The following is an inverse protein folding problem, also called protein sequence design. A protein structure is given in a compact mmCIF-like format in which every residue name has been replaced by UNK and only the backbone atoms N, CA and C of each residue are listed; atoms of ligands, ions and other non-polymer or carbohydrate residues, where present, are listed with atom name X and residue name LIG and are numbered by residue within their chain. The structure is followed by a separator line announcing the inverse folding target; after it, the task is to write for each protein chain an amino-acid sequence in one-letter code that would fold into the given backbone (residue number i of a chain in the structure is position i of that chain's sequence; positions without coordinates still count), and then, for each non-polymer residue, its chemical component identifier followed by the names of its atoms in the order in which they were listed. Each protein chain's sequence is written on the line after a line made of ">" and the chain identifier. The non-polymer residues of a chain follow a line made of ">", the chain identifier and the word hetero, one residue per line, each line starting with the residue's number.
data_IF_894008735390
#
_entry.id   IF_894008735390
#
_cell.length_a   1.000
_cell.length_b   1.000
_cell.length_c   1.000
_cell.angle_alpha   90.00
_cell.angle_beta   90.00
_cell.angle_gamma   90.00
#
_symmetry.space_group_name_H-M   'P 1'
#
loop_
_entity.id
_entity.type
_entity.pdbx_description
1 polymer ?
#
# COMPACT_ATOMS: atom_id res chain seq x y z
N UNK A 1 49.18 42.05 -1.36
CA UNK A 1 47.88 42.05 -1.47
C UNK A 1 47.25 40.65 -0.73
N UNK A 2 46.21 40.37 0.05
CA UNK A 2 45.95 39.25 1.14
C UNK A 2 45.26 38.34 0.11
N UNK A 3 45.04 37.08 0.34
CA UNK A 3 44.05 36.23 -0.48
C UNK A 3 42.43 36.04 0.61
N UNK A 4 41.67 36.57 0.13
CA UNK A 4 40.21 36.47 -0.09
C UNK A 4 40.10 34.90 0.43
N UNK A 5 39.18 34.54 2.00
CA UNK A 5 38.71 33.55 2.61
C UNK A 5 37.57 33.59 2.20
N UNK A 6 36.84 32.71 1.48
CA UNK A 6 35.59 32.70 1.22
C UNK A 6 34.98 31.43 2.87
N UNK A 7 34.61 32.13 3.55
CA UNK A 7 33.52 31.77 4.32
C UNK A 7 32.71 31.01 3.70
N UNK A 8 32.67 29.50 3.81
CA UNK A 8 31.64 28.58 3.80
C UNK A 8 30.55 28.81 4.83
N UNK A 9 29.20 29.04 4.34
CA UNK A 9 27.76 29.10 5.23
C UNK A 9 28.04 27.76 6.14
N UNK A 10 27.68 27.92 7.61
CA UNK A 10 27.60 27.12 8.08
C UNK A 10 26.61 26.16 8.46
N UNK A 11 26.27 25.18 8.19
CA UNK A 11 25.32 24.13 8.13
C UNK A 11 24.10 25.07 9.81
N UNK A 12 23.38 25.25 9.21
CA UNK A 12 22.57 26.23 10.21
C UNK A 12 21.77 24.75 10.49
N UNK A 13 21.85 24.37 11.86
CA UNK A 13 21.81 23.48 12.94
C UNK A 13 19.57 23.46 12.84
N UNK A 14 19.57 22.40 11.88
CA UNK A 14 18.08 22.41 11.51
C UNK A 14 17.61 21.82 12.93
N UNK A 15 15.99 22.60 13.02
CA UNK A 15 15.29 22.49 14.03
C UNK A 15 14.29 20.97 14.04
N UNK A 16 14.18 20.38 15.13
CA UNK A 16 13.55 18.55 15.00
C UNK A 16 12.40 18.99 14.42
N UNK A 17 11.64 19.92 14.15
CA UNK A 17 10.06 19.92 13.08
C UNK A 17 10.17 20.14 12.09
N UNK A 18 11.98 20.52 11.52
CA UNK A 18 11.61 20.49 9.64
C UNK A 18 12.31 18.65 9.07
N UNK A 19 12.83 18.14 9.95
CA UNK A 19 13.21 16.40 9.42
C UNK A 19 11.41 15.84 9.50
N UNK A 20 10.98 15.83 10.49
CA UNK A 20 9.24 15.24 10.08
C UNK A 20 8.37 15.38 9.03
N UNK A 21 8.39 16.46 8.89
CA UNK A 21 7.75 16.86 7.23
C UNK A 21 8.27 16.35 6.18
N UNK A 22 9.66 15.69 6.23
CA UNK A 22 10.14 15.09 5.03
C UNK A 22 9.79 13.25 5.33
N UNK A 23 9.21 12.75 5.92
CA UNK A 23 8.55 11.93 5.68
C UNK A 23 7.10 11.50 5.89
N UNK A 24 6.36 12.85 5.42
CA UNK A 24 5.12 12.37 4.70
C UNK A 24 5.12 11.60 3.27
N UNK A 25 4.29 10.39 3.15
CA UNK A 25 4.14 9.69 2.17
C UNK A 25 4.46 10.10 0.63
N UNK A 26 4.57 10.01 -0.42
CA UNK A 26 4.45 10.76 -1.44
C UNK A 26 4.15 9.47 -2.20
N UNK A 27 2.71 10.26 -2.51
CA UNK A 27 1.97 9.46 -3.95
C UNK A 27 3.36 9.13 -5.42
N UNK A 28 3.15 7.66 -5.70
CA UNK A 28 3.49 7.35 -7.02
C UNK A 28 2.28 8.27 -8.48
N UNK A 29 3.09 8.43 -9.30
CA UNK A 29 2.51 8.18 -10.71
C UNK A 29 1.64 7.03 -10.87
N UNK A 30 0.44 6.97 -10.99
CA UNK A 30 -0.61 5.58 -11.85
C UNK A 30 0.27 4.82 -12.35
N UNK A 31 0.11 3.32 -11.80
CA UNK A 31 0.55 2.28 -11.69
C UNK A 31 -0.33 1.84 -12.59
N UNK A 32 0.11 0.99 -13.86
CA UNK A 32 -0.61 0.70 -14.70
C UNK A 32 0.14 -1.00 -15.13
N UNK A 33 0.09 -2.01 -14.86
CA UNK A 33 1.10 -2.63 -15.50
C UNK A 33 0.24 -4.08 -16.04
N UNK A 34 -0.83 -4.34 -15.23
CA UNK A 34 -1.77 -5.64 -15.98
C UNK A 34 -2.27 -5.83 -16.68
N UNK A 35 -2.91 -6.33 -17.23
CA UNK A 35 -4.57 -5.64 -18.04
C UNK A 35 -5.40 -6.95 -18.38
N UNK A 36 -6.86 -6.84 -18.39
CA UNK A 36 -7.96 -8.01 -18.12
C UNK A 36 -8.19 -8.65 -20.03
N UNK A 37 -7.87 -10.06 -19.11
CA UNK A 37 -8.09 -10.97 -20.98
C UNK A 37 -9.02 -11.51 -20.62
N UNK A 38 -10.15 -10.57 -21.99
CA UNK A 38 -11.53 -11.00 -22.13
C UNK A 38 -11.90 -12.88 -22.19
N UNK A 39 -10.38 -13.36 -22.84
CA UNK A 39 -10.47 -14.65 -23.46
C UNK A 39 -10.66 -15.79 -22.23
N UNK A 40 -9.68 -15.02 -20.95
CA UNK A 40 -9.12 -15.77 -19.99
C UNK A 40 -10.04 -15.55 -18.76
N UNK A 41 -10.89 -16.71 -17.82
CA UNK A 41 -11.32 -16.63 -17.06
C UNK A 41 -10.89 -16.71 -15.87
N UNK A 42 -9.81 -17.44 -16.17
CA UNK A 42 -8.69 -17.09 -14.46
C UNK A 42 -7.55 -16.00 -14.67
N UNK A 43 -8.11 -15.66 -15.68
CA UNK A 43 -7.31 -14.20 -15.68
C UNK A 43 -7.60 -12.93 -14.85
N UNK A 44 -7.39 -11.84 -15.05
CA UNK A 44 -7.70 -11.32 -14.69
C UNK A 44 -7.11 -9.33 -14.25
N UNK A 45 -6.80 -8.83 -13.78
CA UNK A 45 -5.86 -7.68 -13.38
C UNK A 45 -6.01 -7.51 -12.39
N UNK A 46 -4.33 -6.84 -12.30
CA UNK A 46 -3.30 -7.05 -11.08
C UNK A 46 -2.30 -6.53 -10.59
N UNK A 47 -2.38 -5.06 -10.00
CA UNK A 47 -1.77 -4.54 -9.84
C UNK A 47 -1.11 -4.50 -8.27
N UNK A 48 -0.78 -5.65 -8.40
CA UNK A 48 -0.06 -6.23 -6.86
C UNK A 48 1.35 -5.54 -7.01
N UNK A 49 1.87 -4.84 -5.68
CA UNK A 49 3.47 -4.52 -5.56
C UNK A 49 4.34 -5.73 -6.07
N UNK A 50 3.98 -7.20 -5.87
CA UNK A 50 4.95 -8.48 -6.59
C UNK A 50 4.76 -8.45 -8.12
N UNK A 51 3.72 -7.97 -9.04
CA UNK A 51 3.47 -7.28 -10.19
C UNK A 51 4.25 -6.50 -10.68
N UNK A 52 4.00 -5.24 -9.71
CA UNK A 52 4.54 -4.18 -10.22
C UNK A 52 6.51 -4.24 -10.46
N UNK A 53 6.69 -5.24 -8.82
CA UNK A 53 8.52 -5.03 -9.30
C UNK A 53 8.55 -6.19 -10.06
N UNK A 54 7.66 -7.23 -10.62
CA UNK A 54 8.11 -7.94 -11.37
C UNK A 54 8.57 -7.26 -12.73
N UNK A 55 7.77 -6.17 -12.94
CA UNK A 55 7.31 -5.41 -14.46
C UNK A 55 8.68 -4.37 -14.28
N UNK A 56 8.94 -3.82 -12.43
CA UNK A 56 9.89 -2.52 -12.63
C UNK A 56 10.57 -2.98 -11.94
N UNK A 57 11.96 -3.18 -11.45
CA UNK A 57 12.91 -4.24 -10.62
C UNK A 57 13.14 -2.76 -10.09
N UNK A 58 13.24 -1.30 -10.63
CA UNK A 58 13.50 -0.39 -9.79
C UNK A 58 12.25 0.10 -8.78
N UNK A 59 11.13 -0.46 -8.75
CA UNK A 59 10.13 0.51 -7.96
C UNK A 59 10.31 -0.35 -6.43
N UNK A 60 10.77 1.03 -5.65
CA UNK A 60 10.81 0.40 -4.32
C UNK A 60 10.10 1.10 -2.81
N UNK A 61 8.85 0.73 -2.76
CA UNK A 61 7.93 1.41 -1.85
C UNK A 61 8.35 0.47 -0.06
N UNK A 62 9.00 1.09 1.09
CA UNK A 62 9.50 0.37 1.65
C UNK A 62 7.78 0.24 2.24
N UNK A 63 7.41 1.68 2.64
CA UNK A 63 6.38 1.03 3.45
C UNK A 63 5.28 2.19 2.48
N UNK A 64 3.83 1.24 2.40
CA UNK A 64 2.90 1.68 1.61
C UNK A 64 2.19 2.57 3.11
N UNK A 65 1.28 3.46 3.11
CA UNK A 65 0.69 4.19 4.41
C UNK A 65 -0.91 4.61 3.58
N UNK A 66 -0.74 4.56 2.27
CA UNK A 66 -1.79 4.57 1.79
C UNK A 66 -2.29 4.14 0.16
N UNK A 67 -3.40 3.87 -0.58
CA UNK A 67 -3.63 3.55 -1.40
C UNK A 67 -4.54 3.85 -2.11
N UNK A 68 -4.53 4.23 -3.50
CA UNK A 68 -5.53 4.50 -4.44
C UNK A 68 -5.94 3.85 -5.56
N UNK A 69 -7.37 3.21 -5.89
CA UNK A 69 -7.56 2.47 -6.72
C UNK A 69 -8.73 3.17 -8.01
N UNK A 70 -8.06 3.30 -9.35
CA UNK A 70 -9.47 3.69 -10.24
C UNK A 70 -9.56 2.90 -11.51
N UNK A 71 -10.31 2.34 -11.84
CA UNK A 71 -10.63 2.02 -13.50
C UNK A 71 -9.98 3.20 -14.53
N UNK A 72 -8.79 2.51 -15.03
CA UNK A 72 -8.53 3.88 -15.95
C UNK A 72 -9.21 4.48 -17.10
N UNK A 73 -10.73 3.67 -17.39
CA UNK A 73 -10.82 4.17 -18.23
C UNK A 73 -12.57 4.99 -17.77
N UNK A 74 -12.45 5.31 -16.42
CA UNK A 74 -13.76 5.94 -15.76
C UNK A 74 -13.02 6.05 -14.50
N UNK A 75 -12.11 7.05 -14.62
CA UNK A 75 -11.17 7.61 -13.15
C UNK A 75 -12.46 8.31 -12.40
N UNK A 76 -12.88 9.50 -12.87
CA UNK A 76 -14.13 9.68 -11.94
C UNK A 76 -15.16 9.06 -11.18
N UNK A 77 -15.46 7.70 -11.79
CA UNK A 77 -16.50 6.77 -11.31
C UNK A 77 -15.73 6.24 -9.60
N UNK A 78 -16.05 5.88 -8.31
CA UNK A 78 -15.85 5.33 -7.29
C UNK A 78 -15.72 3.99 -7.55
N UNK A 79 -14.87 3.26 -7.40
CA UNK A 79 -14.55 1.69 -7.84
C UNK A 79 -15.58 0.84 -7.32
N UNK A 80 -16.36 1.02 -5.98
CA UNK A 80 -17.54 0.14 -5.24
C UNK A 80 -18.69 1.12 -6.58
N UNK A 81 -18.85 1.66 -7.24
CA UNK A 81 -19.77 2.18 -8.15
C UNK A 81 -19.42 1.66 -9.29
N UNK A 82 -18.71 0.84 -9.66
CA UNK A 82 -18.31 0.07 -11.30
C UNK A 82 -18.87 -1.30 -11.43
N UNK A 83 -19.40 -1.66 -10.09
CA UNK A 83 -20.28 -3.03 -9.86
C UNK A 83 -19.37 -4.32 -10.09
N UNK A 84 -17.90 -3.89 -9.83
CA UNK A 84 -17.06 -5.48 -9.69
C UNK A 84 -16.96 -5.77 -8.34
N UNK A 85 -16.09 -6.73 -8.77
CA UNK A 85 -15.94 -7.53 -7.05
C UNK A 85 -14.22 -7.05 -7.34
N UNK A 86 -13.44 -6.45 -6.63
CA UNK A 86 -12.22 -5.62 -6.65
C UNK A 86 -12.07 -5.41 -5.31
N UNK A 87 -10.62 -5.76 -4.89
CA UNK A 87 -9.95 -5.70 -3.93
C UNK A 87 -8.62 -4.54 -4.10
N UNK A 88 -8.84 -3.52 -3.39
CA UNK A 88 -8.21 -2.32 -3.12
C UNK A 88 -7.45 -2.54 -1.92
N UNK A 89 -5.90 -3.04 -1.16
CA UNK A 89 -5.50 -3.20 -0.34
C UNK A 89 -3.95 -2.52 -0.21
N UNK A 90 -3.61 -1.88 0.75
CA UNK A 90 -2.93 -0.87 0.86
C UNK A 90 -1.58 -2.33 1.08
N UNK A 91 -1.52 -3.16 1.32
CA UNK A 91 -0.75 -4.01 1.46
C UNK A 91 -0.21 -4.97 1.00
N UNK A 92 -1.09 -5.25 -0.18
CA UNK A 92 -0.95 -6.03 -1.45
C UNK A 92 -1.02 -5.75 -2.76
N UNK A 93 -1.57 -4.48 -3.15
CA UNK A 93 -2.44 -3.51 -4.03
C UNK A 93 -3.61 -3.80 -4.08
N UNK A 94 -3.93 -3.57 -5.71
CA UNK A 94 -5.14 -4.10 -6.44
C UNK A 94 -5.03 -5.55 -7.31
N UNK A 95 -6.54 -6.20 -6.95
CA UNK A 95 -6.76 -7.78 -7.60
C UNK A 95 -7.93 -7.59 -7.87
N UNK A 96 -8.26 -7.93 -9.46
CA UNK A 96 -9.29 -8.12 -9.48
C UNK A 96 -9.30 -9.70 -10.46
N UNK A 97 -10.33 -10.90 -10.46
CA UNK A 97 -10.13 -11.79 -10.88
C UNK A 97 -11.56 -11.99 -12.03
N UNK A 98 -11.49 -12.14 -13.46
CA UNK A 98 -12.38 -12.31 -13.96
C UNK A 98 -13.43 -13.55 -13.85
N UNK A 99 -12.91 -14.59 -13.23
CA UNK A 99 -13.70 -15.51 -12.16
C UNK A 99 -15.11 -15.34 -11.71
N UNK A 100 -15.08 -13.87 -11.21
CA UNK A 100 -15.53 -13.26 -9.85
C UNK A 100 -16.72 -12.29 -10.21
N UNK A 101 -16.25 -12.02 -11.43
CA UNK A 101 -17.34 -10.97 -12.04
C UNK A 101 -18.49 -11.36 -12.54
N UNK A 102 -19.72 -10.75 -12.35
CA UNK A 102 -20.84 -11.28 -12.86
C UNK A 102 -21.35 -10.11 -14.11
N UNK A 103 -22.06 -10.33 -15.07
CA UNK A 103 -22.83 -9.05 -15.94
C UNK A 103 -23.55 -8.14 -15.09
N UNK A 104 -23.36 -7.03 -15.19
CA UNK A 104 -24.24 -6.27 -14.57
C UNK A 104 -23.30 -4.89 -14.40
N UNK A 105 -23.57 -3.69 -13.58
CA UNK A 105 -22.49 -2.73 -13.85
C UNK A 105 -22.96 -1.83 -14.80
N UNK A 106 -21.72 -0.85 -14.92
CA UNK A 106 -21.45 -0.10 -16.01
C UNK A 106 -21.30 -1.11 -16.88
N UNK A 107 -20.53 -2.08 -17.23
CA UNK A 107 -20.05 -3.17 -18.08
C UNK A 107 -20.46 -4.74 -18.25
N UNK A 108 -21.23 -4.67 -19.54
CA UNK A 108 -21.78 -5.44 -19.90
C UNK A 108 -21.18 -7.07 -20.31
N UNK A 109 -19.99 -7.33 -19.68
CA UNK A 109 -19.48 -8.24 -19.98
C UNK A 109 -18.60 -9.08 -18.17
N UNK A 110 -18.30 -9.95 -17.98
CA UNK A 110 -17.86 -10.92 -16.68
C UNK A 110 -16.48 -10.49 -16.86
N UNK A 111 -15.48 -9.69 -16.98
CA UNK A 111 -14.36 -9.65 -16.79
C UNK A 111 -14.18 -8.35 -16.19
N UNK A 112 -12.72 -8.19 -15.62
CA UNK A 112 -12.54 -7.19 -14.64
C UNK A 112 -12.67 -5.81 -16.16
N UNK A 113 -12.60 -4.65 -15.87
CA UNK A 113 -12.04 -3.78 -16.04
C UNK A 113 -10.30 -3.24 -15.99
N UNK A 114 -9.88 -2.45 -16.69
CA UNK A 114 -8.73 -2.32 -16.84
C UNK A 114 -8.26 -1.07 -15.45
N UNK A 115 -7.48 -1.66 -14.45
CA UNK A 115 -7.64 -0.46 -13.13
C UNK A 115 -6.06 0.19 -13.28
N UNK A 116 -6.07 0.72 -12.59
CA UNK A 116 -4.43 1.33 -12.14
C UNK A 116 -4.04 2.07 -10.72
N UNK A 117 -3.33 2.29 -9.71
CA UNK A 117 -2.88 1.92 -8.52
C UNK A 117 -2.01 3.41 -8.31
N UNK A 118 -2.27 4.13 -7.49
CA UNK A 118 -1.31 4.98 -6.85
C UNK A 118 -0.94 4.71 -5.74
N UNK A 119 0.20 4.78 -5.31
CA UNK A 119 0.63 4.38 -3.37
C UNK A 119 1.69 5.17 -2.92
N UNK A 120 1.20 5.69 -1.71
CA UNK A 120 1.55 6.89 -1.05
C UNK A 120 2.33 5.70 -0.08
N UNK A 121 3.81 6.49 -0.32
CA UNK A 121 5.11 5.59 -0.88
C UNK A 121 6.12 6.35 0.70
N UNK A 122 6.66 5.90 1.80
CA UNK A 122 7.09 6.44 2.40
C UNK A 122 8.53 6.86 2.03
N UNK A 123 9.23 7.68 2.13
CA UNK A 123 10.55 8.23 1.37
C UNK A 123 11.50 7.13 2.05
N UNK A 124 12.57 6.44 1.35
CA UNK A 124 13.12 5.42 1.56
C UNK A 124 14.46 5.82 1.93
N UNK A 125 14.17 7.13 3.58
CA UNK A 125 15.61 7.76 4.09
C UNK A 125 15.78 7.07 5.59
N UNK A 126 16.87 7.05 5.89
CA UNK A 126 17.01 6.05 7.49
C UNK A 126 15.79 7.14 8.50
N UNK A 127 15.66 8.43 8.75
CA UNK A 127 14.99 8.92 9.82
C UNK A 127 13.60 8.84 9.38
N UNK A 128 13.18 8.58 7.84
CA UNK A 128 11.58 7.88 8.20
C UNK A 128 11.38 6.40 8.33
N UNK A 129 12.24 5.33 8.20
CA UNK A 129 12.08 4.47 8.88
C UNK A 129 12.13 4.00 10.09
N UNK A 130 10.82 3.41 10.55
CA UNK A 130 10.97 2.91 12.07
C UNK A 130 12.14 2.02 12.21
N UNK A 131 12.91 1.91 13.01
CA UNK A 131 13.89 0.74 13.49
C UNK A 131 12.77 -0.34 14.42
N UNK A 132 12.15 -0.78 13.77
CA UNK A 132 11.47 -1.99 14.38
C UNK A 132 12.21 -2.82 15.46
N UNK A 133 12.59 -2.19 17.10
CA UNK A 133 13.21 -2.94 17.84
C UNK A 133 11.94 -4.26 18.23
N UNK A 134 11.98 -4.83 17.72
CA UNK A 134 11.66 -6.03 18.15
C UNK A 134 11.32 -6.70 19.45
N UNK A 135 10.02 -6.02 20.53
CA UNK A 135 10.25 -6.10 21.76
C UNK A 135 9.42 -6.89 22.08
N UNK A 136 10.82 -8.34 22.65
CA UNK A 136 9.54 -9.97 22.41
C UNK A 136 9.34 -9.50 24.16
N UNK A 137 7.93 -9.55 23.99
CA UNK A 137 6.91 -9.50 25.63
C UNK A 137 6.75 -10.97 25.30
N UNK A 138 7.43 -11.56 26.51
CA UNK A 138 7.01 -12.99 27.43
C UNK A 138 5.59 -12.76 27.75
N UNK A 139 4.77 -14.28 27.33
CA UNK A 139 3.58 -14.27 28.25
C UNK A 139 4.19 -14.86 29.65
N UNK A 140 3.47 -13.66 30.43
CA UNK A 140 3.42 -13.99 31.64
C UNK A 140 1.93 -15.20 31.87
N UNK A 141 2.07 -16.22 32.69
CA UNK A 141 1.27 -17.63 33.23
C UNK A 141 0.09 -16.75 33.98
N UNK A 142 -0.85 -17.12 33.46
CA UNK A 142 -1.91 -16.92 33.97
C UNK A 142 -2.53 -18.65 35.35
N UNK A 143 -2.44 -18.02 36.09
CA UNK A 143 -2.63 -19.35 37.31
C UNK A 143 -4.41 -19.65 37.31
N UNK A 144 -4.40 -20.88 37.06
CA UNK A 144 -5.53 -21.56 37.00
C UNK A 144 -6.66 -21.30 38.54
N UNK A 145 -7.20 -20.88 38.56
CA UNK A 145 -7.99 -21.05 39.87
C UNK A 145 -8.94 -22.06 39.40
N UNK A 146 -9.27 -23.09 40.12
CA UNK A 146 -10.07 -24.33 40.02
C UNK A 146 -11.39 -24.20 41.21
N UNK A 147 -12.35 -24.14 40.20
CA UNK A 147 -13.82 -23.86 41.47
C UNK A 147 -14.26 -25.31 41.57
N UNK A 148 -14.94 -25.85 42.78
CA UNK A 148 -15.54 -27.43 42.99
C UNK A 148 -16.38 -27.21 42.89
N UNK A 149 -17.04 -28.41 42.41
CA UNK A 149 -18.59 -28.78 41.84
C UNK A 149 -19.86 -28.72 43.17
N UNK A 150 -20.94 -27.97 42.88
CA UNK A 150 -22.00 -27.70 43.83
C UNK A 150 -23.15 -28.52 43.23
N UNK A 151 -23.09 -29.91 44.06
CA UNK A 151 -24.49 -30.41 43.91
C UNK A 151 -25.58 -29.90 44.94
N UNK A 152 -26.77 -29.51 44.96
CA UNK A 152 -28.41 -30.03 45.36
C UNK A 152 -29.15 -29.24 44.15
N UNK A 153 -30.26 -29.55 44.54
CA UNK A 153 -31.25 -30.76 44.96
C UNK A 153 -32.46 -30.98 43.78
#
# INVERSE_FOLDING_TARGET
>A
VPRLIVSVPSVSNCSPCCCLAACDCVWTDWIDVSYPDSSDRNGGDYETFDNIKKHNSSWDCVRAENISCRASKFPDIPIADLGQNVECNVNIGLTCNNSDQQIGGIIPMPVCLNYEISVCCTPNIPECVPTTTQSTTTPTGIPTTTMPPTSTT
#
